data_IF_990825572888
#
_entry.id   IF_990825572888
#
_cell.length_a   1.000
_cell.length_b   1.000
_cell.length_c   1.000
_cell.angle_alpha   90.00
_cell.angle_beta   90.00
_cell.angle_gamma   90.00
#
_symmetry.space_group_name_H-M   'P 1'
#
loop_
_entity.id
_entity.type
_entity.pdbx_description
1 polymer ?
#
# COMPACT_ATOMS: atom_id res chain seq x y z
N UNK A 1 -45.98 -4.58 1.99
CA UNK A 1 -45.72 -5.33 0.44
C UNK A 1 -45.74 -4.56 -0.62
N UNK A 2 -46.42 -3.41 -0.66
CA UNK A 2 -46.24 -2.34 -1.99
C UNK A 2 -45.54 -1.42 -1.59
N UNK A 3 -45.80 -0.85 -0.87
CA UNK A 3 -45.23 0.48 -0.56
C UNK A 3 -43.34 0.06 -0.31
N UNK A 4 -42.46 -1.04 0.31
CA UNK A 4 -41.25 -1.23 -0.09
C UNK A 4 -41.14 -1.75 -1.48
N UNK A 5 -41.96 -2.12 -2.30
CA UNK A 5 -41.48 -1.86 -4.11
C UNK A 5 -41.57 -0.98 -4.95
N UNK A 6 -42.31 -0.26 -4.69
CA UNK A 6 -42.45 1.29 -5.04
C UNK A 6 -41.44 2.14 -4.56
N UNK A 7 -40.88 2.45 -3.50
CA UNK A 7 -39.54 2.61 -2.72
C UNK A 7 -38.20 2.59 -3.75
N UNK A 8 -38.15 0.84 -3.74
CA UNK A 8 -37.06 -0.05 -4.22
C UNK A 8 -36.96 0.47 -5.83
N UNK A 9 -38.44 0.61 -6.63
CA UNK A 9 -37.98 1.44 -7.99
C UNK A 9 -37.73 2.62 -8.12
N UNK A 10 -38.15 3.43 -7.38
CA UNK A 10 -37.48 4.55 -7.35
C UNK A 10 -36.19 4.87 -6.66
N UNK A 11 -35.33 4.39 -6.15
CA UNK A 11 -34.44 3.86 -5.67
C UNK A 11 -33.44 3.73 -6.82
N UNK A 12 -33.92 2.63 -7.71
CA UNK A 12 -33.51 1.83 -9.02
C UNK A 12 -33.32 2.78 -9.91
N UNK A 13 -34.20 3.66 -9.96
CA UNK A 13 -34.33 4.89 -11.48
C UNK A 13 -33.23 5.99 -11.20
N UNK A 14 -33.43 6.33 -9.40
CA UNK A 14 -32.27 6.98 -9.11
C UNK A 14 -30.42 6.72 -9.34
N UNK A 15 -30.24 5.07 -9.12
CA UNK A 15 -29.26 4.71 -9.59
C UNK A 15 -28.80 4.47 -10.87
N UNK A 16 -30.23 4.02 -11.46
CA UNK A 16 -29.80 4.24 -13.13
C UNK A 16 -29.64 5.44 -13.75
N UNK A 17 -30.08 6.66 -13.57
CA UNK A 17 -29.62 8.09 -14.03
C UNK A 17 -28.39 8.21 -13.42
N UNK A 18 -27.72 7.68 -12.20
CA UNK A 18 -26.10 8.37 -11.91
C UNK A 18 -25.42 7.72 -13.19
N UNK A 19 -25.60 6.57 -13.22
CA UNK A 19 -24.62 5.11 -14.20
C UNK A 19 -25.36 5.71 -15.58
N UNK A 20 -26.22 6.45 -15.86
CA UNK A 20 -26.13 6.61 -17.42
C UNK A 20 -25.53 8.11 -17.27
N UNK A 21 -25.59 9.10 -16.83
CA UNK A 21 -24.81 10.28 -16.52
C UNK A 21 -22.97 9.90 -16.28
N UNK A 22 -22.54 9.24 -15.24
CA UNK A 22 -21.30 8.64 -15.64
C UNK A 22 -20.31 7.94 -16.82
N UNK A 23 -21.42 7.44 -17.29
CA UNK A 23 -20.77 6.83 -18.78
C UNK A 23 -21.10 7.76 -19.68
N UNK A 24 -21.79 9.20 -19.93
CA UNK A 24 -22.01 10.28 -20.90
C UNK A 24 -20.71 10.58 -20.56
N UNK A 25 -20.58 11.24 -19.35
CA UNK A 25 -18.87 11.81 -18.71
C UNK A 25 -18.45 11.39 -19.27
N UNK A 26 -18.06 9.79 -19.16
CA UNK A 26 -16.86 9.06 -19.63
C UNK A 26 -16.72 9.07 -20.77
N UNK A 27 -17.65 9.07 -21.60
CA UNK A 27 -17.72 9.16 -23.36
C UNK A 27 -17.19 10.61 -24.01
N UNK A 28 -17.63 11.83 -22.79
CA UNK A 28 -16.97 13.00 -23.12
C UNK A 28 -15.34 13.37 -22.79
N UNK A 29 -15.13 12.71 -21.59
CA UNK A 29 -14.09 12.75 -21.14
C UNK A 29 -13.18 11.35 -20.81
N UNK A 30 -13.00 10.90 -21.99
CA UNK A 30 -12.06 9.93 -22.11
C UNK A 30 -10.83 9.18 -21.15
N UNK A 31 -10.10 10.64 -21.07
CA UNK A 31 -9.00 10.59 -19.86
C UNK A 31 -9.29 10.60 -18.84
N UNK A 32 -10.89 10.67 -18.48
CA UNK A 32 -11.21 10.41 -17.02
C UNK A 32 -11.52 9.06 -16.46
N UNK A 33 -11.49 8.23 -17.82
CA UNK A 33 -11.41 6.82 -17.15
C UNK A 33 -10.23 6.36 -16.57
N UNK A 34 -11.11 5.18 -15.98
CA UNK A 34 -9.90 4.72 -14.91
C UNK A 34 -9.01 3.99 -15.33
N UNK A 35 -9.19 3.14 -16.43
CA UNK A 35 -8.43 2.52 -17.42
C UNK A 35 -7.36 3.28 -18.17
N UNK A 36 -7.77 4.57 -18.34
CA UNK A 36 -6.67 5.58 -19.21
C UNK A 36 -5.84 6.05 -18.30
N UNK A 37 -6.24 6.80 -17.09
CA UNK A 37 -5.43 7.18 -15.95
C UNK A 37 -4.51 5.94 -15.27
N UNK A 38 -4.87 4.86 -15.27
CA UNK A 38 -3.83 4.46 -14.85
C UNK A 38 -2.96 4.02 -16.00
N UNK A 39 -3.33 3.76 -17.21
CA UNK A 39 -2.11 3.26 -18.13
C UNK A 39 -1.22 4.72 -18.56
N UNK A 40 -1.94 5.84 -18.40
CA UNK A 40 -0.95 7.31 -18.19
C UNK A 40 0.02 6.93 -17.47
N UNK A 41 -0.29 6.81 -16.14
CA UNK A 41 0.31 6.73 -14.32
C UNK A 41 1.58 6.06 -14.72
N UNK A 42 0.96 4.39 -15.34
CA UNK A 42 2.29 3.32 -15.55
C UNK A 42 3.11 4.22 -16.49
N UNK A 43 2.57 5.28 -17.49
CA UNK A 43 3.70 5.32 -18.61
C UNK A 43 4.94 6.28 -18.15
N UNK A 44 3.85 7.46 -16.97
CA UNK A 44 4.90 8.28 -16.74
C UNK A 44 5.74 7.93 -15.16
N UNK A 45 5.60 6.64 -14.57
CA UNK A 45 6.33 5.91 -13.56
C UNK A 45 7.62 5.42 -14.40
N UNK A 46 7.63 4.75 -15.85
CA UNK A 46 8.43 4.02 -16.47
C UNK A 46 9.24 5.10 -16.99
N UNK A 47 9.09 6.59 -17.24
CA UNK A 47 9.76 7.95 -17.89
C UNK A 47 10.26 8.75 -17.64
N UNK A 48 9.31 9.13 -16.17
CA UNK A 48 9.90 10.76 -15.79
C UNK A 48 10.50 10.11 -14.73
N UNK A 49 11.89 11.78 -14.74
CA UNK A 49 12.40 11.54 -13.41
C UNK A 49 12.02 12.88 -12.84
N UNK A 50 11.35 13.11 -13.13
CA UNK A 50 10.50 14.10 -11.65
C UNK A 50 9.97 13.53 -10.85
N UNK A 51 10.40 13.77 -9.47
CA UNK A 51 9.69 13.44 -8.41
C UNK A 51 8.27 13.87 -8.07
N UNK A 52 7.75 15.06 -8.56
CA UNK A 52 6.45 15.62 -8.11
C UNK A 52 5.58 14.99 -9.29
N UNK A 53 5.97 14.57 -10.51
CA UNK A 53 5.44 14.01 -11.56
C UNK A 53 5.13 12.48 -11.12
N UNK A 54 6.61 11.60 -10.86
CA UNK A 54 6.38 10.40 -9.82
C UNK A 54 5.16 10.14 -8.73
N UNK A 55 5.35 11.38 -7.93
CA UNK A 55 4.18 11.42 -6.75
C UNK A 55 3.11 11.71 -7.27
N UNK A 56 2.93 12.23 -8.39
CA UNK A 56 1.34 12.39 -9.43
C UNK A 56 0.55 10.94 -9.51
N UNK A 57 1.85 10.40 -10.52
CA UNK A 57 1.07 8.95 -10.65
C UNK A 57 1.43 7.85 -9.70
N UNK A 58 2.10 7.68 -8.91
CA UNK A 58 1.62 7.04 -7.75
C UNK A 58 0.34 6.83 -6.89
N UNK A 59 0.00 8.15 -6.87
CA UNK A 59 -1.50 8.68 -6.08
C UNK A 59 -2.66 8.17 -7.08
N UNK A 60 -2.20 8.42 -8.44
CA UNK A 60 -3.09 7.47 -8.92
C UNK A 60 -3.19 6.35 -9.31
N UNK A 61 -2.17 5.36 -9.38
CA UNK A 61 -2.10 3.96 -9.13
C UNK A 61 -2.90 3.77 -7.68
N UNK A 62 -2.50 4.08 -6.99
CA UNK A 62 -2.93 3.94 -5.48
C UNK A 62 -4.72 3.63 -5.39
N UNK A 63 -5.31 5.10 -6.00
CA UNK A 63 -6.66 4.65 -6.47
C UNK A 63 -7.03 3.65 -7.28
N UNK A 64 -6.67 3.71 -8.77
CA UNK A 64 -6.71 2.74 -9.08
C UNK A 64 -6.78 0.99 -8.79
N UNK A 65 -5.53 0.95 -8.21
CA UNK A 65 -5.13 -0.41 -7.74
C UNK A 65 -6.40 -0.91 -6.41
N UNK A 66 -6.28 -0.12 -5.85
CA UNK A 66 -7.70 0.19 -4.45
C UNK A 66 -9.16 -0.78 -5.40
N UNK A 67 -9.28 0.68 -6.48
CA UNK A 67 -10.78 0.12 -7.00
C UNK A 67 -11.11 -0.85 -7.60
N UNK A 68 -9.93 -1.25 -8.93
CA UNK A 68 -10.16 -2.57 -9.65
C UNK A 68 -8.97 -3.29 -9.65
N UNK A 69 -9.12 -4.83 -9.75
CA UNK A 69 -8.34 -5.61 -9.93
C UNK A 69 -7.93 -6.05 -11.42
N UNK A 70 -8.66 -5.06 -12.33
CA UNK A 70 -8.23 -5.17 -14.00
C UNK A 70 -6.74 -3.74 -13.63
N UNK A 71 -6.58 -2.99 -12.85
CA UNK A 71 -5.82 -2.23 -12.61
C UNK A 71 -4.96 -2.31 -12.46
N UNK A 72 -4.72 -3.58 -11.18
CA UNK A 72 -3.73 -4.44 -10.30
C UNK A 72 -3.17 -5.01 -11.55
N UNK A 73 -3.58 -5.79 -12.43
CA UNK A 73 -2.86 -6.96 -13.62
C UNK A 73 -2.38 -5.89 -14.16
N UNK A 74 -3.14 -5.16 -14.83
CA UNK A 74 -2.30 -3.87 -15.97
C UNK A 74 -0.80 -3.48 -15.28
N UNK A 75 -0.66 -3.18 -13.49
CA UNK A 75 0.05 -2.73 -12.59
C UNK A 75 1.26 -3.70 -12.84
N UNK A 76 0.72 -5.12 -12.26
CA UNK A 76 1.76 -6.28 -12.01
C UNK A 76 2.71 -6.28 -13.52
N UNK A 77 1.71 -6.22 -14.95
CA UNK A 77 2.42 -6.26 -16.25
C UNK A 77 2.63 -5.59 -16.74
N UNK A 78 3.42 -4.65 -16.22
CA UNK A 78 4.00 -3.05 -16.42
C UNK A 78 5.27 -3.18 -15.97
N UNK A 79 5.56 -4.77 -14.65
CA UNK A 79 6.79 -4.53 -14.25
C UNK A 79 7.05 -3.34 -12.80
N UNK A 80 5.39 -2.70 -12.79
CA UNK A 80 5.58 -1.38 -11.66
C UNK A 80 6.31 -1.93 -10.59
N UNK A 81 5.75 -2.96 -9.69
CA UNK A 81 6.43 -3.18 -8.81
C UNK A 81 8.47 -3.31 -8.55
N UNK A 82 8.79 -3.89 -9.57
CA UNK A 82 10.16 -3.14 -9.75
C UNK A 82 11.10 -1.88 -9.66
N UNK A 83 9.87 -0.99 -10.42
CA UNK A 83 10.31 -0.10 -10.58
C UNK A 83 10.00 1.05 -8.97
N UNK A 84 8.95 0.15 -8.52
CA UNK A 84 8.65 1.03 -6.97
C UNK A 84 9.58 0.59 -6.08
N UNK A 85 10.01 -0.93 -6.00
CA UNK A 85 11.09 -0.71 -4.85
C UNK A 85 12.49 -0.23 -5.25
N UNK A 86 12.67 -0.14 -6.58
CA UNK A 86 13.78 0.70 -7.18
C UNK A 86 13.75 2.32 -6.36
N UNK A 87 12.36 2.75 -6.73
CA UNK A 87 12.38 4.53 -6.15
C UNK A 87 12.36 4.03 -4.01
N UNK A 88 12.02 3.11 -3.43
CA UNK A 88 11.86 3.07 -2.23
C UNK A 88 13.44 3.21 -1.71
N UNK A 89 14.41 2.51 -2.77
CA UNK A 89 16.06 2.42 -2.74
C UNK A 89 16.75 3.63 -2.22
N UNK A 90 15.95 4.37 -3.30
CA UNK A 90 16.56 6.28 -3.28
C UNK A 90 15.72 7.03 -2.31
N UNK A 91 14.54 6.43 -1.42
CA UNK A 91 13.62 7.51 -0.28
C UNK A 91 14.67 7.89 0.51
N UNK A 92 14.82 9.16 1.19
CA UNK A 92 15.14 9.42 2.61
C UNK A 92 14.01 9.66 2.99
N UNK A 93 14.46 10.58 4.54
CA UNK A 93 13.79 10.93 5.82
C UNK A 93 12.69 12.62 5.27
N UNK A 94 12.70 12.81 3.86
CA UNK A 94 12.54 13.93 4.00
C UNK A 94 10.61 13.70 3.42
N UNK A 95 9.70 15.19 3.85
CA UNK A 95 8.08 15.12 3.55
C UNK A 95 7.82 14.41 2.45
N UNK A 96 8.66 14.88 1.17
CA UNK A 96 7.76 14.50 0.18
C UNK A 96 8.62 12.83 -0.10
N UNK A 97 9.39 12.51 0.20
CA UNK A 97 10.04 11.25 -0.01
C UNK A 97 8.86 10.02 1.12
N UNK A 98 8.60 10.64 2.30
CA UNK A 98 7.55 9.62 3.16
C UNK A 98 6.12 9.80 2.91
N UNK A 99 6.00 10.84 1.61
CA UNK A 99 4.62 10.80 0.89
C UNK A 99 4.62 9.55 -0.05
N UNK A 100 5.64 9.70 -0.75
CA UNK A 100 5.70 8.58 -2.23
C UNK A 100 6.08 7.38 -1.26
N UNK A 101 6.59 7.05 -0.14
CA UNK A 101 6.71 6.04 0.27
C UNK A 101 5.43 4.91 0.64
N UNK A 102 4.66 6.29 1.53
CA UNK A 102 3.22 6.15 1.87
C UNK A 102 2.58 5.20 0.28
N UNK A 103 2.62 6.01 -0.85
CA UNK A 103 1.10 5.35 -1.78
C UNK A 103 2.25 4.61 -2.54
N UNK A 104 3.53 4.25 -2.36
CA UNK A 104 3.60 2.99 -2.58
C UNK A 104 3.18 2.01 -2.16
N UNK A 105 3.46 1.96 -0.86
CA UNK A 105 3.40 1.29 0.37
C UNK A 105 2.18 0.52 0.05
N UNK A 106 1.17 1.40 -0.11
CA UNK A 106 -0.31 1.62 -0.08
C UNK A 106 -0.56 0.76 -1.87
N UNK A 107 -0.28 0.96 -2.66
CA UNK A 107 -0.34 0.85 -3.90
C UNK A 107 0.42 -0.87 -4.31
N UNK A 108 1.44 -1.33 -3.71
CA UNK A 108 1.90 -2.75 -3.56
C UNK A 108 0.47 -3.66 -2.96
N UNK A 109 0.55 -2.89 -1.62
CA UNK A 109 -0.46 -4.14 -0.80
C UNK A 109 -2.12 -3.95 -1.24
N UNK A 110 -2.72 -3.36 -2.01
CA UNK A 110 -3.47 -3.05 -2.99
C UNK A 110 -3.27 -4.48 -4.32
N UNK A 111 -1.95 -4.53 -4.51
CA UNK A 111 -1.72 -5.48 -5.34
C UNK A 111 -2.05 -6.44 -4.94
N UNK A 112 -0.69 -6.78 -3.90
CA UNK A 112 -0.53 -7.67 -3.12
C UNK A 112 -2.19 -8.55 -2.68
N UNK A 113 -2.79 -8.13 -2.52
CA UNK A 113 -3.87 -8.61 -1.64
C UNK A 113 -4.45 -9.58 -2.48
N UNK A 114 -4.22 -9.90 -3.98
CA UNK A 114 -4.54 -11.12 -5.23
C UNK A 114 -3.89 -12.36 -4.96
N UNK A 115 -4.17 -13.12 -4.63
CA UNK A 115 -2.93 -14.43 -4.35
C UNK A 115 -2.04 -14.55 -5.79
N UNK A 116 -2.88 -14.63 -6.88
CA UNK A 116 -2.18 -14.38 -8.23
C UNK A 116 -1.14 -13.23 -8.65
N UNK A 117 -1.30 -12.32 -7.62
CA UNK A 117 -0.30 -11.23 -8.33
C UNK A 117 0.27 -11.02 -7.29
N UNK A 118 0.49 -11.93 -6.12
CA UNK A 118 1.57 -12.19 -5.37
C UNK A 118 3.15 -12.28 -5.59
N UNK A 119 2.94 -13.14 -6.56
CA UNK A 119 4.18 -13.15 -7.18
C UNK A 119 5.00 -11.85 -7.83
N UNK A 120 4.21 -11.06 -8.73
CA UNK A 120 4.82 -9.75 -9.21
C UNK A 120 5.23 -8.90 -8.47
N UNK A 121 4.45 -8.65 -6.83
CA UNK A 121 5.21 -8.24 -5.62
C UNK A 121 6.21 -8.73 -4.90
N UNK A 122 6.33 -10.22 -4.92
CA UNK A 122 7.20 -10.57 -4.14
C UNK A 122 8.69 -10.93 -5.13
N UNK A 123 9.04 -10.00 -5.61
CA UNK A 123 10.24 -9.66 -6.27
C UNK A 123 11.62 -9.94 -5.52
N UNK A 124 12.89 -10.52 -6.57
CA UNK A 124 13.77 -11.05 -5.82
C UNK A 124 14.26 -10.38 -4.41
N UNK A 125 14.18 -9.39 -4.60
CA UNK A 125 14.78 -8.12 -3.96
C UNK A 125 13.92 -7.59 -3.06
N UNK A 126 12.43 -7.88 -3.10
CA UNK A 126 11.40 -7.35 -2.41
C UNK A 126 11.30 -7.13 -1.00
N UNK A 127 12.32 -8.18 -0.40
CA UNK A 127 12.35 -8.90 0.90
C UNK A 127 13.77 -7.77 1.48
N UNK A 128 14.48 -7.78 0.93
CA UNK A 128 16.07 -6.82 1.68
C UNK A 128 15.36 -5.46 1.78
N UNK A 129 14.57 -5.14 0.57
CA UNK A 129 14.17 -3.40 0.42
C UNK A 129 12.80 -3.34 1.53
N UNK A 130 12.55 -4.01 1.83
CA UNK A 130 10.85 -4.02 2.31
C UNK A 130 11.84 -3.94 4.22
N UNK A 131 12.82 -4.91 4.12
CA UNK A 131 13.23 -4.69 5.78
C UNK A 131 14.35 -3.23 6.12
N UNK A 132 14.64 -3.15 4.79
CA UNK A 132 15.50 -1.89 5.02
C UNK A 132 14.46 -0.69 5.32
N UNK A 133 13.31 -0.77 4.49
CA UNK A 133 12.60 0.31 4.65
C UNK A 133 12.01 -0.09 5.94
N UNK A 134 11.62 -0.74 6.83
CA UNK A 134 11.10 -1.18 7.99
C UNK A 134 11.55 -0.51 9.11
N UNK A 135 13.30 -1.24 8.75
CA UNK A 135 14.49 -0.52 9.61
C UNK A 135 14.29 1.31 9.89
N UNK A 136 14.40 1.62 9.00
CA UNK A 136 14.75 2.79 8.46
C UNK A 136 13.75 3.99 9.19
N UNK A 137 12.74 3.72 8.92
CA UNK A 137 11.61 4.38 9.47
C UNK A 137 10.65 3.52 10.26
N UNK A 138 11.17 2.84 11.22
CA UNK A 138 10.18 2.05 12.37
C UNK A 138 10.35 2.97 13.24
N UNK A 139 10.61 4.32 13.11
CA UNK A 139 9.86 5.52 13.91
C UNK A 139 8.67 6.40 13.23
N UNK A 140 8.13 5.69 12.35
CA UNK A 140 7.41 6.52 11.52
C UNK A 140 6.28 5.37 11.58
N UNK A 141 5.27 5.56 12.33
CA UNK A 141 4.46 4.36 12.28
C UNK A 141 3.31 4.10 10.84
N UNK A 142 3.33 4.81 10.43
CA UNK A 142 2.18 4.62 9.20
C UNK A 142 3.09 3.61 8.36
N UNK A 143 4.20 4.25 7.93
CA UNK A 143 5.50 3.63 6.63
C UNK A 143 6.32 2.31 7.41
N UNK A 144 5.92 2.16 9.04
CA UNK A 144 6.41 1.22 9.53
C UNK A 144 5.53 -0.10 9.51
N UNK A 145 3.89 0.39 9.80
CA UNK A 145 3.16 -0.60 9.77
C UNK A 145 2.83 -1.38 7.75
N UNK A 146 2.85 -0.39 7.27
CA UNK A 146 2.23 -0.75 5.90
C UNK A 146 3.83 -1.59 5.41
N UNK A 147 4.71 -1.31 5.54
CA UNK A 147 6.08 -1.78 5.18
C UNK A 147 5.99 -3.58 6.26
N UNK A 148 5.98 -3.49 7.36
CA UNK A 148 5.55 -4.72 8.06
C UNK A 148 4.83 -5.83 7.63
N UNK A 149 3.68 -4.72 7.38
CA UNK A 149 2.52 -5.63 7.00
C UNK A 149 2.72 -6.12 5.26
N UNK A 150 3.35 -5.41 5.04
CA UNK A 150 4.04 -5.87 3.07
C UNK A 150 4.98 -6.98 3.43
N UNK A 151 5.78 -6.71 4.23
CA UNK A 151 6.84 -8.05 4.39
C UNK A 151 6.53 -8.44 4.80
N UNK A 152 5.42 -9.29 5.86
CA UNK A 152 4.79 -10.24 6.10
C UNK A 152 4.29 -10.84 5.03
N UNK A 153 3.75 -10.78 4.32
CA UNK A 153 3.33 -10.97 2.95
C UNK A 153 3.83 -11.88 1.94
N UNK A 154 4.65 -10.80 2.37
CA UNK A 154 6.36 -11.19 0.82
C UNK A 154 6.82 -12.88 1.19
N UNK A 155 7.32 -12.80 2.73
CA UNK A 155 7.78 -13.80 3.65
C UNK A 155 6.88 -15.31 3.36
N UNK A 156 5.54 -15.20 3.49
CA UNK A 156 4.74 -15.85 3.68
C UNK A 156 3.93 -16.28 2.52
N UNK A 157 4.73 -15.45 1.08
CA UNK A 157 4.45 -16.03 -0.59
C UNK A 157 5.12 -17.07 -0.84
N UNK A 158 6.83 -17.23 -0.56
CA UNK A 158 7.64 -17.57 -0.91
C UNK A 158 8.74 -18.44 0.19
N UNK A 159 8.70 -19.78 -0.47
CA UNK A 159 9.60 -20.51 0.57
C UNK A 159 11.17 -19.64 0.61
N UNK A 160 11.67 -19.20 -0.22
CA UNK A 160 12.70 -19.04 -0.74
C UNK A 160 12.98 -17.23 0.22
N UNK A 161 12.09 -16.66 0.45
CA UNK A 161 11.75 -15.30 1.36
C UNK A 161 12.05 -15.25 2.70
N UNK A 162 11.08 -16.80 3.06
CA UNK A 162 10.99 -17.34 4.57
C UNK A 162 12.43 -18.06 4.70
N UNK A 163 12.98 -18.73 4.19
CA UNK A 163 14.33 -19.40 4.41
C UNK A 163 15.65 -18.15 4.37
N UNK A 164 15.75 -16.83 3.77
CA UNK A 164 16.15 -15.59 3.83
C UNK A 164 15.85 -15.27 5.28
N UNK A 165 14.36 -14.63 5.50
CA UNK A 165 14.05 -14.12 6.88
C UNK A 165 14.71 -14.90 7.92
N UNK A 166 14.72 -16.32 7.78
CA UNK A 166 15.60 -17.25 8.72
C UNK A 166 16.89 -17.74 9.16
N UNK A 167 17.46 -16.58 8.64
CA UNK A 167 19.28 -16.61 8.39
C UNK A 167 19.69 -15.90 9.58
N UNK A 168 20.88 -16.10 10.20
CA UNK A 168 20.72 -15.89 11.17
C UNK A 168 21.01 -13.77 11.41
N UNK A 169 21.69 -13.20 10.64
CA UNK A 169 21.64 -12.14 10.33
C UNK A 169 20.63 -11.34 9.87
N UNK A 170 19.41 -12.09 9.37
CA UNK A 170 17.97 -11.24 9.36
C UNK A 170 17.47 -11.33 10.08
N UNK A 171 17.34 -12.85 10.79
CA UNK A 171 16.42 -13.17 12.36
C UNK A 171 16.85 -12.18 13.55
N UNK A 172 18.02 -11.57 13.74
CA UNK A 172 18.93 -10.72 14.37
C UNK A 172 18.60 -9.40 14.53
N UNK A 173 18.24 -9.21 13.09
CA UNK A 173 18.06 -7.58 12.58
C UNK A 173 16.23 -7.64 12.73
N UNK A 174 15.40 -8.44 12.56
CA UNK A 174 13.88 -8.46 12.89
C UNK A 174 13.97 -8.58 14.21
N UNK A 175 14.60 -8.97 15.31
CA UNK A 175 14.43 -9.31 16.76
C UNK A 175 14.86 -7.87 17.15
N UNK A 176 15.72 -7.03 16.82
CA UNK A 176 16.52 -5.80 17.00
C UNK A 176 15.20 -4.90 16.70
N UNK A 177 14.18 -4.85 15.50
CA UNK A 177 13.28 -4.05 15.40
C UNK A 177 12.16 -4.57 16.05
N UNK A 178 12.08 -5.75 16.94
CA UNK A 178 11.29 -5.76 17.56
C UNK A 178 10.97 -5.34 18.97
N UNK A 179 12.49 -5.84 19.58
CA UNK A 179 12.82 -5.03 20.84
C UNK A 179 12.16 -3.42 21.04
N UNK A 180 13.00 -1.88 19.80
CA UNK A 180 12.52 -1.09 19.92
C UNK A 180 11.19 -0.62 19.74
N UNK A 181 10.66 -1.22 19.13
CA UNK A 181 9.17 -1.34 18.72
C UNK A 181 8.25 -1.41 20.24
N UNK A 182 9.02 -2.27 20.86
CA UNK A 182 8.25 -2.84 21.92
C UNK A 182 8.72 -1.58 23.03
N UNK A 183 9.35 -1.33 23.04
CA UNK A 183 10.09 -0.55 24.37
C UNK A 183 9.02 0.82 23.82
N UNK A 184 9.16 1.06 22.64
CA UNK A 184 8.43 2.51 22.19
C UNK A 184 6.82 2.26 22.73
N UNK A 185 6.31 1.42 22.29
CA UNK A 185 4.98 0.57 22.55
C UNK A 185 4.56 1.04 23.93
N UNK A 186 5.47 -0.01 25.27
CA UNK A 186 5.23 0.75 26.57
C UNK A 186 5.36 2.27 27.06
N UNK A 187 6.16 2.91 26.29
CA UNK A 187 6.44 3.85 26.43
C UNK A 187 4.79 4.98 25.74
N UNK A 188 4.82 4.82 25.13
CA UNK A 188 3.72 5.29 24.57
C UNK A 188 2.42 5.20 25.72
N UNK A 189 2.35 4.09 26.48
CA UNK A 189 0.67 3.54 27.25
C UNK A 189 1.26 4.48 28.36
N UNK A 190 2.33 5.00 28.57
CA UNK A 190 2.68 5.59 30.26
C UNK A 190 2.94 6.99 30.23
N UNK A 191 2.52 7.59 28.53
CA UNK A 191 2.70 9.53 28.80
C UNK A 191 1.30 9.56 28.99
N UNK A 192 0.80 10.74 29.44
CA UNK A 192 -0.69 11.65 29.49
C UNK A 192 -0.87 11.79 28.44
N UNK A 193 -2.04 11.31 27.92
CA UNK A 193 -2.66 11.69 26.26
C UNK A 193 -2.55 13.16 26.26
N UNK A 194 -2.08 13.52 24.64
CA UNK A 194 -1.68 14.90 24.22
C UNK A 194 -3.40 15.21 23.46
N UNK A 195 -4.06 15.31 24.07
CA UNK A 195 -5.39 16.39 22.98
C UNK A 195 -6.29 14.93 22.29
N UNK A 196 -7.45 16.10 22.11
CA UNK A 196 -7.99 14.97 21.03
C UNK A 196 -7.93 14.75 19.79
N UNK A 197 -7.69 13.54 19.29
CA UNK A 197 -7.09 12.95 17.95
C UNK A 197 -8.05 13.77 16.79
N UNK A 198 -7.24 14.00 16.05
CA UNK A 198 -7.45 14.71 14.48
C UNK A 198 -8.49 13.75 13.89
N UNK A 199 -9.67 14.04 13.61
CA UNK A 199 -10.37 12.97 12.94
C UNK A 199 -10.05 12.50 11.46
N UNK A 200 -8.78 12.70 10.82
CA UNK A 200 -8.75 12.83 9.13
C UNK A 200 -7.59 11.97 8.86
N UNK A 201 -6.77 11.73 10.08
CA UNK A 201 -5.70 10.43 9.90
C UNK A 201 -6.43 9.19 9.99
N UNK A 202 -5.70 8.26 8.70
CA UNK A 202 -6.08 6.80 8.81
C UNK A 202 -4.96 6.38 10.19
N UNK A 203 -5.92 5.50 11.17
CA UNK A 203 -4.95 5.42 12.07
C UNK A 203 -4.20 4.42 11.72
N UNK A 204 -2.90 4.47 11.87
CA UNK A 204 -1.67 2.96 12.00
C UNK A 204 -1.63 2.27 13.46
N UNK A 205 -2.14 1.44 13.33
CA UNK A 205 -2.24 0.79 14.63
C UNK A 205 -0.71 -0.43 15.06
N UNK A 206 0.25 0.53 15.78
CA UNK A 206 1.39 0.09 16.08
C UNK A 206 1.85 -1.22 16.89
N UNK A 207 0.83 -1.69 17.26
CA UNK A 207 0.18 -3.33 17.50
C UNK A 207 0.02 -4.08 16.68
N UNK A 208 -0.86 -3.49 15.60
CA UNK A 208 -0.95 -4.28 14.39
C UNK A 208 0.67 -4.90 13.66
N UNK A 209 0.92 -3.64 13.82
CA UNK A 209 2.37 -3.69 13.04
C UNK A 209 3.06 -4.68 13.99
N UNK A 210 3.88 -4.62 14.93
CA UNK A 210 4.28 -5.24 15.92
C UNK A 210 4.33 -6.78 16.13
N UNK A 211 2.34 -7.20 15.81
CA UNK A 211 1.97 -8.41 15.53
C UNK A 211 2.35 -9.39 13.92
N UNK A 212 2.67 -8.66 12.79
CA UNK A 212 2.93 -8.89 11.57
C UNK A 212 4.38 -9.37 12.03
N UNK A 213 5.10 -8.59 12.72
CA UNK A 213 6.87 -8.96 12.90
C UNK A 213 6.94 -10.39 13.80
N UNK A 214 6.00 -10.28 14.75
CA UNK A 214 5.89 -11.76 15.74
C UNK A 214 5.28 -12.60 14.97
N UNK A 215 4.51 -12.53 14.01
CA UNK A 215 4.48 -13.99 13.32
C UNK A 215 5.72 -14.40 12.11
N UNK A 216 6.18 -13.03 11.72
CA UNK A 216 7.57 -13.52 11.24
C UNK A 216 8.78 -14.12 12.03
N UNK A 217 8.69 -13.68 13.28
CA UNK A 217 9.93 -14.23 13.63
C UNK A 217 9.38 -15.49 14.43
N UNK A 218 8.40 -16.46 14.20
CA UNK A 218 7.79 -17.40 15.19
C UNK A 218 7.92 -18.97 13.93
N UNK A 219 8.11 -18.24 12.71
CA UNK A 219 7.79 -18.66 11.29
C UNK A 219 9.39 -19.50 11.10
#
# INVERSE_FOLDING_TARGET
GRVVRLARSRMALVVARRIEKANRNAELEPQMKLGVRTSSALDILQTSKRLSEIIRAIKTLEVSTRLSEKCCRAFAAADAPEILYALIRTCNRSLPHIELLHYVLLTLSNVARYSYLMPSVATDDSLEVLMDLTQMFRDKENIFCLSIALLERVVFSNERHMDMCRSAENAKRLKGIHSLCKRRQKMARGAPQAGPPSPSAIKYDLRRGIRSLERILQK
#
